data_IF_489863586461
#
_entry.id   IF_489863586461
#
_cell.length_a   1.000
_cell.length_b   1.000
_cell.length_c   1.000
_cell.angle_alpha   90.00
_cell.angle_beta   90.00
_cell.angle_gamma   90.00
#
_symmetry.space_group_name_H-M   'P 1'
#
loop_
_entity.id
_entity.type
_entity.pdbx_description
1 polymer ?
#
# COMPACT_ATOMS: atom_id res chain seq x y z
N UNK A 1 17.89 -1.21 -4.11
CA UNK A 1 16.98 -2.05 -4.79
C UNK A 1 15.41 -1.78 -4.33
N UNK A 2 14.04 -1.55 -5.66
CA UNK A 2 13.13 -1.25 -4.99
C UNK A 2 11.91 -2.21 -5.12
N UNK A 3 11.29 -2.30 -4.49
CA UNK A 3 10.12 -3.02 -3.89
C UNK A 3 8.83 -2.68 -4.05
N UNK A 4 7.69 -3.06 -4.33
CA UNK A 4 6.12 -2.68 -3.73
C UNK A 4 5.70 -3.47 -3.01
N UNK A 5 5.31 -3.51 -2.00
CA UNK A 5 4.25 -4.01 -0.61
C UNK A 5 3.25 -3.70 -0.59
N UNK A 6 2.48 -4.42 -0.50
CA UNK A 6 1.15 -5.07 -0.16
C UNK A 6 0.46 -5.42 0.62
N UNK A 7 -0.37 -4.39 1.87
CA UNK A 7 -0.67 -4.73 2.99
C UNK A 7 -0.61 -3.93 3.76
N UNK A 8 0.25 -3.05 3.54
CA UNK A 8 0.94 -1.63 4.71
C UNK A 8 -0.45 -0.76 4.90
N UNK A 9 -1.00 -1.35 5.76
CA UNK A 9 -2.45 -0.49 5.54
C UNK A 9 -2.24 0.20 6.92
N UNK A 10 -1.54 0.31 7.44
CA UNK A 10 -1.37 0.98 8.86
C UNK A 10 0.23 1.86 8.99
N UNK A 11 0.25 2.78 10.01
CA UNK A 11 1.69 3.31 9.88
C UNK A 11 2.62 2.29 11.02
N UNK A 12 2.09 1.70 11.93
CA UNK A 12 2.69 0.79 12.85
C UNK A 12 3.40 -0.80 11.58
N UNK A 13 2.82 -0.67 10.58
CA UNK A 13 3.65 -1.71 9.39
C UNK A 13 4.72 -1.37 8.97
N UNK A 14 4.65 0.11 9.04
CA UNK A 14 6.31 1.05 8.51
C UNK A 14 7.50 0.03 9.40
N UNK A 15 7.01 0.55 10.99
CA UNK A 15 8.19 0.10 11.69
C UNK A 15 8.28 -1.46 12.24
N UNK A 16 7.66 -2.54 11.99
CA UNK A 16 7.49 -4.22 11.79
C UNK A 16 7.74 -4.80 11.01
N UNK A 17 8.53 -3.93 9.87
CA UNK A 17 9.01 -4.24 8.96
C UNK A 17 10.75 -3.49 8.38
N UNK A 18 10.71 -2.38 8.93
CA UNK A 18 11.90 -1.71 9.50
C UNK A 18 12.71 -3.03 10.10
N UNK A 19 12.22 -2.85 11.53
CA UNK A 19 12.62 -3.83 12.79
C UNK A 19 12.84 -5.11 12.16
N UNK A 20 12.34 -5.67 10.98
CA UNK A 20 12.46 -6.93 10.78
C UNK A 20 13.75 -6.96 9.47
N UNK A 21 13.76 -5.86 8.69
CA UNK A 21 14.89 -5.55 7.95
C UNK A 21 16.35 -5.07 8.95
N UNK A 22 16.00 -4.22 9.56
CA UNK A 22 17.23 -4.04 10.16
C UNK A 22 18.13 -4.51 11.13
N UNK A 23 17.05 -6.10 11.57
CA UNK A 23 17.98 -7.49 12.15
C UNK A 23 18.76 -8.10 11.39
N UNK A 24 18.61 -7.88 9.68
CA UNK A 24 19.14 -8.66 8.68
C UNK A 24 20.27 -8.52 8.19
N UNK A 25 21.55 -9.29 8.34
CA UNK A 25 22.82 -8.85 8.01
C UNK A 25 22.99 -8.44 6.95
N UNK A 26 23.79 -6.98 6.21
CA UNK A 26 23.95 -6.75 5.21
C UNK A 26 22.77 -6.02 4.25
N UNK A 27 21.42 -6.10 4.97
CA UNK A 27 20.65 -4.69 5.07
C UNK A 27 20.81 -3.53 4.99
N UNK A 28 21.15 -2.24 4.43
CA UNK A 28 21.08 -1.05 4.77
C UNK A 28 20.22 0.02 4.34
N UNK A 29 20.39 1.29 4.33
CA UNK A 29 19.29 2.45 3.83
C UNK A 29 18.17 1.99 3.93
N UNK A 30 17.11 1.26 4.63
CA UNK A 30 15.89 1.26 4.35
C UNK A 30 15.10 2.10 4.87
N UNK A 31 14.07 2.26 3.10
CA UNK A 31 13.53 3.68 3.58
C UNK A 31 11.99 2.46 2.89
N UNK A 32 10.87 3.06 3.52
CA UNK A 32 9.52 2.87 3.60
C UNK A 32 8.38 4.16 2.93
N UNK A 33 8.22 4.33 1.85
CA UNK A 33 7.14 5.17 1.58
C UNK A 33 5.86 4.84 2.00
N UNK A 34 4.73 4.70 2.93
CA UNK A 34 3.64 4.62 3.00
C UNK A 34 2.37 4.60 1.87
N UNK A 35 2.62 6.15 0.93
CA UNK A 35 2.14 6.56 0.36
C UNK A 35 1.96 6.02 -0.99
N UNK A 36 3.07 5.62 -1.41
CA UNK A 36 3.39 4.68 -2.74
C UNK A 36 3.66 3.13 -2.25
N UNK A 37 3.47 2.52 -1.16
CA UNK A 37 3.53 1.50 -0.79
C UNK A 37 4.97 1.10 -1.23
N UNK A 38 6.18 1.60 -1.51
CA UNK A 38 7.65 1.48 -2.28
C UNK A 38 8.40 1.27 -0.72
N UNK A 39 9.43 -0.08 -0.69
CA UNK A 39 10.56 -0.04 -0.10
C UNK A 39 11.61 -0.01 -1.12
N UNK A 40 12.45 1.00 -0.61
CA UNK A 40 13.66 0.93 -1.15
C UNK A 40 14.80 0.23 0.16
N UNK A 41 15.78 -0.22 -0.40
CA UNK A 41 16.94 -0.85 0.42
C UNK A 41 17.97 -0.90 -0.38
N UNK A 42 19.30 -0.80 0.24
CA UNK A 42 20.71 -1.25 -0.08
C UNK A 42 21.13 -2.59 0.11
N UNK A 43 21.61 -3.71 -0.44
CA UNK A 43 22.07 -4.95 0.26
C UNK A 43 23.64 -4.92 -0.22
N UNK A 44 24.37 -5.15 0.63
CA UNK A 44 25.60 -4.98 0.90
C UNK A 44 26.48 -6.15 0.06
N UNK A 45 27.33 -5.83 -0.60
CA UNK A 45 28.02 -6.46 -1.67
C UNK A 45 28.67 -7.89 -0.93
N UNK A 46 28.67 -8.13 0.18
CA UNK A 46 29.35 -9.38 0.97
C UNK A 46 28.28 -10.55 1.20
N UNK A 47 27.60 -10.74 0.49
CA UNK A 47 26.55 -12.16 0.48
C UNK A 47 25.99 -12.28 1.28
N UNK A 48 25.79 -12.15 2.52
CA UNK A 48 25.36 -12.46 3.89
C UNK A 48 23.69 -12.79 3.70
N UNK A 49 22.90 -11.89 2.46
CA UNK A 49 21.58 -11.57 2.11
C UNK A 49 21.25 -11.20 1.19
N UNK A 50 20.34 -12.17 0.33
CA UNK A 50 19.83 -12.21 -0.89
C UNK A 50 18.90 -10.93 -1.09
N UNK A 51 17.99 -11.24 -2.08
CA UNK A 51 17.17 -10.30 -2.57
C UNK A 51 16.10 -11.72 -2.11
N UNK A 52 16.11 -12.80 -1.98
CA UNK A 52 14.73 -13.62 -2.01
C UNK A 52 15.01 -13.72 -0.25
N UNK A 53 16.06 -13.51 0.83
CA UNK A 53 15.54 -13.68 1.82
C UNK A 53 14.98 -12.40 2.03
N UNK A 54 14.75 -11.31 1.67
CA UNK A 54 14.23 -10.33 1.96
C UNK A 54 12.94 -10.46 2.17
N UNK A 55 12.58 -10.81 0.50
CA UNK A 55 10.55 -11.28 -0.25
C UNK A 55 10.45 -12.53 0.77
N UNK A 56 11.47 -13.52 1.10
CA UNK A 56 10.74 -14.73 2.08
C UNK A 56 10.65 -13.81 4.00
N UNK A 57 11.59 -12.96 4.23
CA UNK A 57 11.36 -12.42 5.51
C UNK A 57 9.48 -11.70 5.46
N UNK A 58 9.68 -10.53 4.54
CA UNK A 58 8.51 -9.62 4.21
C UNK A 58 7.08 -10.53 3.78
N UNK A 59 6.94 -11.93 3.39
CA UNK A 59 5.91 -12.53 2.85
C UNK A 59 5.63 -13.50 4.38
N UNK A 60 6.52 -13.72 5.45
CA UNK A 60 6.39 -14.21 6.50
C UNK A 60 5.42 -13.29 7.49
N UNK A 61 6.09 -12.01 7.66
CA UNK A 61 5.56 -11.00 8.21
C UNK A 61 3.94 -10.75 7.58
N UNK A 62 3.08 -11.66 6.57
CA UNK A 62 2.11 -11.51 6.39
C UNK A 62 1.81 -10.30 4.88
N UNK A 63 2.65 -9.68 4.81
CA UNK A 63 2.74 -8.62 3.25
C UNK A 63 3.05 -9.05 1.87
N UNK A 64 2.46 -8.38 1.10
CA UNK A 64 2.54 -8.89 0.16
C UNK A 64 4.15 -8.33 -0.37
N UNK A 65 4.92 -8.64 -1.40
CA UNK A 65 5.59 -7.99 -1.72
C UNK A 65 6.15 -8.86 -3.66
N UNK A 66 6.55 -7.67 -4.44
CA UNK A 66 6.59 -7.78 -5.79
C UNK A 66 7.74 -6.37 -5.87
N UNK A 67 8.55 -7.57 -6.74
CA UNK A 67 10.31 -6.41 -7.34
C UNK A 67 9.39 -5.56 -8.18
N UNK A 68 9.77 -4.04 -7.94
CA UNK A 68 9.59 -3.11 -8.68
C UNK A 68 10.82 -2.90 -9.59
N UNK A 69 10.54 -3.72 -10.99
CA UNK A 69 11.14 -3.72 -12.26
C UNK A 69 11.08 -2.11 -12.50
N UNK A 70 12.46 -1.68 -12.94
CA UNK A 70 12.95 -0.60 -13.80
C UNK A 70 11.13 0.07 -14.71
N UNK A 71 10.80 1.21 -15.08
CA UNK A 71 9.07 1.05 -14.90
C UNK A 71 9.82 0.98 -16.81
N UNK A 72 9.49 -0.50 -17.68
CA UNK A 72 8.84 -0.38 -18.92
C UNK A 72 7.82 0.15 -19.40
N UNK A 73 8.34 0.62 -20.50
CA UNK A 73 7.27 1.50 -21.26
C UNK A 73 6.03 0.79 -21.48
N UNK A 74 5.89 -0.56 -20.88
CA UNK A 74 4.30 -0.80 -20.99
C UNK A 74 3.48 -0.78 -19.78
N UNK A 75 3.51 -0.36 -18.86
CA UNK A 75 2.89 0.04 -17.87
C UNK A 75 1.59 1.41 -17.90
N UNK A 76 1.36 1.55 -19.19
CA UNK A 76 -0.03 2.45 -19.19
C UNK A 76 -1.05 1.85 -18.90
N UNK A 77 -1.31 0.45 -18.49
CA UNK A 77 -2.63 0.11 -18.75
C UNK A 77 -2.85 -0.52 -16.76
N UNK A 78 -2.39 -0.47 -16.33
CA UNK A 78 -2.01 -0.81 -15.13
C UNK A 78 -2.62 0.34 -14.28
N UNK A 79 -3.63 0.89 -14.15
CA UNK A 79 -4.54 1.66 -12.84
C UNK A 79 -4.79 1.09 -12.44
N UNK A 80 -4.02 0.69 -10.84
CA UNK A 80 -4.91 -0.21 -9.87
C UNK A 80 -6.43 0.27 -9.78
N UNK A 81 -6.91 -0.67 -10.11
CA UNK A 81 -8.73 -0.64 -10.19
C UNK A 81 -9.12 -0.77 -8.83
N UNK A 82 -9.35 0.14 -8.33
CA UNK A 82 -10.43 0.24 -6.86
C UNK A 82 -11.15 -1.00 -6.36
N UNK A 83 -10.25 -2.03 -6.06
CA UNK A 83 -11.50 -3.13 -5.97
C UNK A 83 -12.27 -2.89 -4.83
N UNK A 84 -13.54 -3.03 -5.03
CA UNK A 84 -14.38 -3.58 -3.97
C UNK A 84 -14.10 -3.70 -2.41
N UNK A 85 -14.51 -3.40 -1.43
CA UNK A 85 -13.88 -3.93 -0.10
C UNK A 85 -14.11 -5.41 -0.04
N UNK A 86 -15.69 -5.91 -0.54
CA UNK A 86 -15.91 -7.52 -0.80
C UNK A 86 -14.74 -8.27 -1.64
N UNK A 87 -14.50 -7.83 -2.50
CA UNK A 87 -13.37 -8.65 -3.44
C UNK A 87 -12.16 -9.11 -2.33
N UNK A 88 -11.40 -7.78 -1.38
CA UNK A 88 -10.39 -7.87 -1.24
C UNK A 88 -9.93 -8.86 -0.27
N UNK A 89 -8.81 -9.40 0.52
CA UNK A 89 -9.00 -10.67 0.87
C UNK A 89 -9.43 -10.34 2.51
N UNK A 90 -9.02 -9.22 2.83
CA UNK A 90 -9.79 -9.29 4.01
C UNK A 90 -10.92 -9.27 3.84
N UNK A 91 -11.87 -8.38 3.23
CA UNK A 91 -13.32 -8.53 3.19
C UNK A 91 -13.96 -9.79 3.67
N UNK A 92 -13.48 -10.93 1.92
CA UNK A 92 -13.96 -12.26 2.23
C UNK A 92 -13.26 -12.52 3.83
N UNK A 93 -12.69 -12.81 4.46
CA UNK A 93 -12.07 -13.12 5.42
C UNK A 93 -13.17 -12.79 6.87
N UNK A 94 -13.51 -11.52 6.59
CA UNK A 94 -14.64 -11.01 7.40
C UNK A 94 -16.13 -11.06 7.44
N UNK A 95 -16.25 -11.49 6.00
CA UNK A 95 -17.37 -12.45 5.47
C UNK A 95 -17.54 -13.46 6.07
N UNK A 96 -16.85 -14.38 6.10
CA UNK A 96 -16.69 -15.97 6.42
C UNK A 96 -16.77 -16.26 7.72
N UNK A 97 -16.21 -15.44 8.45
CA UNK A 97 -15.88 -15.67 9.93
C UNK A 97 -16.98 -14.44 10.52
N UNK A 98 -17.88 -13.66 9.80
CA UNK A 98 -19.36 -13.31 10.12
C UNK A 98 -20.44 -14.24 9.75
N UNK A 99 -20.05 -14.96 8.72
CA UNK A 99 -21.21 -16.29 8.41
C UNK A 99 -20.84 -17.36 9.62
N UNK A 100 -19.91 -17.79 9.88
CA UNK A 100 -19.33 -19.04 10.61
C UNK A 100 -19.99 -18.83 12.09
N UNK A 101 -19.82 -17.29 12.41
CA UNK A 101 -20.03 -16.57 13.65
C UNK A 101 -22.18 -17.00 13.74
N UNK A 102 -22.81 -16.48 12.83
CA UNK A 102 -24.17 -16.17 12.46
C UNK A 102 -24.64 -17.84 12.63
N UNK A 103 -23.74 -18.80 11.97
CA UNK A 103 -24.05 -20.45 11.65
C UNK A 103 -24.14 -21.05 13.31
N UNK A 104 -22.81 -20.41 13.99
CA UNK A 104 -22.66 -20.62 15.39
C UNK A 104 -23.57 -20.20 16.58
N UNK A 105 -24.21 -19.15 16.46
CA UNK A 105 -25.85 -18.67 16.93
C UNK A 105 -26.39 -19.31 16.21
N UNK A 106 -26.97 -19.44 15.53
CA UNK A 106 -27.96 -20.71 15.01
C UNK A 106 -27.92 -21.66 15.50
N UNK A 107 -27.49 -22.49 15.61
CA UNK A 107 -26.79 -24.07 16.27
C UNK A 107 -27.19 -24.21 17.78
N UNK A 108 -26.40 -22.65 18.40
CA UNK A 108 -26.46 -22.52 19.75
C UNK A 108 -27.63 -22.61 20.17
N UNK A 109 -29.05 -21.63 19.75
CA UNK A 109 -30.02 -21.63 19.40
C UNK A 109 -30.92 -23.11 19.21
N UNK A 110 -30.62 -24.33 18.72
CA UNK A 110 -31.27 -25.51 18.04
C UNK A 110 -30.69 -26.43 19.56
N UNK A 111 -29.42 -26.13 19.71
CA UNK A 111 -28.81 -27.20 20.79
C UNK A 111 -27.57 -26.03 21.76
N UNK A 112 -28.46 -26.05 23.11
CA UNK A 112 -27.72 -25.05 24.11
C UNK A 112 -26.90 -25.93 24.76
N UNK A 113 -27.00 -27.38 24.97
CA UNK A 113 -25.70 -27.82 25.96
C UNK A 113 -24.05 -27.96 24.87
N UNK A 114 -24.27 -27.34 23.23
CA UNK A 114 -23.28 -27.67 22.63
C UNK A 114 -23.10 -26.28 22.03
N UNK A 115 -23.37 -24.94 22.88
CA UNK A 115 -23.24 -23.96 22.23
C UNK A 115 -21.82 -23.25 22.50
N UNK A 116 -21.38 -23.34 23.29
CA UNK A 116 -20.04 -23.33 23.99
C UNK A 116 -18.92 -24.11 22.88
N UNK A 117 -19.19 -25.09 22.63
CA UNK A 117 -18.17 -25.84 21.85
C UNK A 117 -18.32 -25.48 20.55
N UNK A 118 -19.04 -25.35 19.87
CA UNK A 118 -19.15 -24.30 18.87
C UNK A 118 -18.39 -23.22 18.53
N UNK A 119 -18.88 -22.34 19.45
CA UNK A 119 -18.70 -20.70 19.71
C UNK A 119 -16.96 -21.13 20.06
N UNK A 120 -16.58 -21.81 20.90
CA UNK A 120 -15.03 -22.08 21.15
C UNK A 120 -14.48 -22.49 19.35
N UNK A 121 -14.66 -23.68 18.39
CA UNK A 121 -14.31 -23.66 17.28
C UNK A 121 -14.63 -22.86 16.23
N UNK A 122 -15.62 -22.12 16.60
CA UNK A 122 -15.17 -20.65 15.39
C UNK A 122 -14.05 -19.62 16.10
N UNK A 123 -13.76 -19.61 17.35
CA UNK A 123 -12.60 -18.23 17.88
C UNK A 123 -11.74 -18.96 17.56
N UNK A 124 -11.24 -20.41 17.52
CA UNK A 124 -9.78 -21.49 16.73
C UNK A 124 -9.87 -20.91 15.59
N UNK A 125 -10.72 -21.28 14.88
CA UNK A 125 -10.52 -20.69 13.45
C UNK A 125 -10.30 -19.69 12.85
N UNK A 126 -11.42 -18.46 13.66
CA UNK A 126 -11.03 -16.92 13.70
C UNK A 126 -9.94 -16.21 14.21
N UNK A 127 -9.38 -16.96 15.29
CA UNK A 127 -8.31 -16.19 15.55
C UNK A 127 -6.72 -17.31 15.02
N UNK A 128 -6.58 -18.52 13.86
CA UNK A 128 -5.66 -18.77 13.93
C UNK A 128 -4.53 -17.95 12.43
N UNK A 129 -5.34 -17.00 11.96
CA UNK A 129 -4.57 -16.11 10.73
C UNK A 129 -4.25 -14.86 11.59
N UNK A 130 -4.51 -14.60 12.49
CA UNK A 130 -3.77 -13.40 13.50
C UNK A 130 -2.88 -14.52 14.19
N UNK A 131 -3.36 -15.31 15.26
CA UNK A 131 -1.75 -15.99 16.09
C UNK A 131 -1.20 -15.68 15.28
N UNK A 132 -0.93 -16.69 13.53
CA UNK A 132 0.40 -16.78 12.95
C UNK A 132 0.61 -15.58 12.57
N UNK A 133 0.08 -14.44 12.17
CA UNK A 133 0.53 -13.55 11.80
C UNK A 133 1.52 -12.55 13.52
N UNK A 134 0.75 -13.08 14.92
CA UNK A 134 1.36 -12.46 16.03
C UNK A 134 2.51 -13.37 16.66
N UNK A 135 2.74 -14.45 15.83
CA UNK A 135 4.27 -15.24 16.02
C UNK A 135 4.74 -15.29 15.51
N UNK A 136 4.56 -14.68 14.21
CA UNK A 136 5.60 -14.32 13.04
C UNK A 136 6.31 -12.81 13.02
N UNK A 137 5.24 -11.82 13.89
CA UNK A 137 5.88 -10.68 14.13
C UNK A 137 6.79 -10.63 15.71
N UNK A 138 6.24 -12.01 16.52
CA UNK A 138 7.14 -11.63 17.43
C UNK A 138 8.40 -12.46 17.62
N UNK A 139 8.53 -13.37 16.50
CA UNK A 139 9.50 -13.86 15.95
C UNK A 139 10.80 -12.78 15.38
N UNK A 140 10.06 -11.56 14.25
CA UNK A 140 10.52 -11.03 13.79
C UNK A 140 11.28 -9.57 15.00
N UNK A 141 10.53 -10.04 15.93
CA UNK A 141 11.35 -8.93 16.99
C UNK A 141 10.54 -7.98 17.61
N UNK A 142 9.45 -7.84 17.28
CA UNK A 142 8.03 -7.59 17.87
C UNK A 142 6.85 -7.93 18.46
N UNK A 143 7.27 -8.52 19.85
CA UNK A 143 6.13 -9.47 20.14
C UNK A 143 5.18 -8.73 20.96
N UNK A 144 4.87 -7.04 21.01
CA UNK A 144 3.60 -6.96 21.49
C UNK A 144 3.06 -5.82 20.56
N UNK A 145 2.58 -6.88 19.41
CA UNK A 145 1.48 -6.59 18.61
C UNK A 145 0.29 -6.03 19.13
N UNK A 146 -0.43 -5.72 17.94
CA UNK A 146 -1.93 -5.70 18.82
C UNK A 146 -2.59 -7.27 18.65
N UNK A 147 -2.32 -7.75 17.47
CA UNK A 147 -2.64 -9.19 17.02
C UNK A 147 -2.13 -9.63 17.86
N UNK A 148 -0.76 -9.74 18.92
CA UNK A 148 -0.79 -10.63 19.95
C UNK A 148 -1.66 -10.60 21.02
N UNK A 149 -1.50 -9.04 20.99
CA UNK A 149 -2.57 -8.98 22.54
C UNK A 149 -4.07 -9.26 22.20
N UNK A 150 -4.59 -9.12 21.03
CA UNK A 150 -6.15 -9.64 20.72
C UNK A 150 -5.77 -11.67 20.77
N UNK A 151 -4.95 -12.29 20.07
CA UNK A 151 -5.10 -13.19 20.08
C UNK A 151 -4.75 -14.65 21.63
N UNK A 152 -4.13 -13.40 22.77
CA UNK A 152 -4.02 -13.69 24.07
C UNK A 152 -5.49 -13.32 24.82
N UNK A 153 -6.04 -12.16 24.58
CA UNK A 153 -7.23 -11.68 25.02
C UNK A 153 -8.65 -13.41 24.49
N UNK A 154 -8.37 -13.34 23.20
CA UNK A 154 -9.52 -14.49 22.97
C UNK A 154 -9.20 -15.65 23.53
N UNK A 155 -7.97 -16.13 23.67
CA UNK A 155 -7.38 -17.40 23.82
C UNK A 155 -7.56 -17.69 25.45
N UNK A 156 -7.74 -15.99 26.14
CA UNK A 156 -8.06 -16.62 27.72
C UNK A 156 -9.43 -16.40 27.88
N UNK A 157 -9.99 -15.47 27.03
CA UNK A 157 -11.13 -15.83 27.32
C UNK A 157 -12.46 -17.35 26.96
N UNK A 158 -11.61 -18.01 26.23
CA UNK A 158 -12.23 -19.15 25.88
C UNK A 158 -11.41 -20.66 26.86
N UNK A 159 -10.43 -20.07 27.47
CA UNK A 159 -10.09 -20.87 28.74
C UNK A 159 -10.78 -20.83 30.33
N UNK A 160 -11.25 -19.32 30.11
CA UNK A 160 -12.77 -18.89 31.09
C UNK A 160 -13.71 -19.85 31.03
N UNK A 161 -13.90 -20.11 29.84
CA UNK A 161 -15.34 -20.52 29.29
C UNK A 161 -16.15 -19.22 28.41
N UNK A 162 -15.67 -18.45 28.64
CA UNK A 162 -16.32 -17.46 27.77
C UNK A 162 -16.71 -17.29 26.25
N UNK A 163 -16.64 -18.31 25.34
CA UNK A 163 -16.76 -18.43 24.21
C UNK A 163 -17.33 -17.20 23.30
N UNK A 164 -18.61 -17.27 23.63
CA UNK A 164 -19.30 -16.34 23.05
C UNK A 164 -18.72 -14.87 22.34
N UNK A 165 -18.18 -14.34 23.83
CA UNK A 165 -17.52 -13.15 24.12
C UNK A 165 -15.82 -13.19 23.33
N UNK A 166 -15.38 -14.30 23.50
CA UNK A 166 -14.34 -14.27 22.77
C UNK A 166 -14.41 -13.91 21.14
N UNK A 167 -15.40 -14.82 20.50
CA UNK A 167 -15.64 -14.90 19.32
C UNK A 167 -16.14 -13.49 18.73
N UNK A 168 -17.24 -13.25 19.95
CA UNK A 168 -17.21 -11.51 18.98
C UNK A 168 -16.37 -10.33 19.04
N UNK A 169 -15.14 -10.57 20.05
CA UNK A 169 -14.09 -9.83 20.29
C UNK A 169 -13.06 -10.32 18.85
N UNK A 170 -13.36 -11.15 18.69
CA UNK A 170 -12.20 -11.69 16.89
C UNK A 170 -12.79 -11.18 16.02
N UNK A 171 -14.50 -11.10 15.85
CA UNK A 171 -14.87 -10.50 15.26
C UNK A 171 -14.88 -9.19 14.90
N UNK A 172 -15.13 -8.32 15.86
CA UNK A 172 -15.15 -7.23 16.23
C UNK A 172 -13.62 -6.39 15.67
N UNK A 173 -13.02 -6.95 15.86
CA UNK A 173 -11.32 -6.56 15.63
C UNK A 173 -10.90 -7.34 14.45
N UNK A 174 -11.87 -8.38 13.68
CA UNK A 174 -11.65 -8.02 12.40
C UNK A 174 -12.32 -7.24 11.44
N UNK A 175 -13.29 -6.66 11.88
CA UNK A 175 -14.29 -5.35 11.12
C UNK A 175 -13.24 -4.38 11.62
N UNK A 176 -12.31 -3.71 12.35
CA UNK A 176 -12.23 -3.13 12.51
C UNK A 176 -10.86 -2.64 11.71
N UNK A 177 -10.03 -3.99 11.85
CA UNK A 177 -8.88 -4.37 10.54
C UNK A 177 -9.14 -3.67 9.06
N UNK A 178 -10.51 -4.50 8.79
CA UNK A 178 -11.12 -4.09 7.55
C UNK A 178 -11.54 -2.27 7.07
N UNK A 179 -12.36 -1.87 8.60
CA UNK A 179 -12.01 -0.90 8.27
C UNK A 179 -11.15 0.27 8.12
N UNK A 180 -10.04 0.10 9.05
CA UNK A 180 -8.70 0.36 8.77
C UNK A 180 -8.37 0.30 7.20
N UNK A 181 -8.41 -0.49 7.02
CA UNK A 181 -7.89 -0.75 5.56
C UNK A 181 -8.40 0.04 4.71
N UNK A 182 -10.03 0.10 4.52
CA UNK A 182 -10.71 0.69 3.42
C UNK A 182 -10.34 2.05 3.60
N UNK A 183 -10.32 2.69 4.87
CA UNK A 183 -9.56 3.68 5.04
C UNK A 183 -8.40 4.41 4.38
N UNK A 184 -8.06 3.83 4.51
CA UNK A 184 -6.27 3.94 4.58
C UNK A 184 -5.99 3.89 2.70
N UNK A 185 -6.89 2.54 2.19
CA UNK A 185 -6.85 2.88 0.87
C UNK A 185 -7.56 4.28 0.20
N UNK A 186 -8.60 4.56 0.42
CA UNK A 186 -9.52 5.85 0.42
C UNK A 186 -8.26 7.24 0.40
N UNK A 187 -7.98 7.50 1.42
CA UNK A 187 -6.41 8.40 1.73
C UNK A 187 -5.51 8.37 0.39
N UNK A 188 -5.08 7.30 0.31
CA UNK A 188 -4.02 6.88 -0.68
C UNK A 188 -4.59 7.14 -2.45
N UNK A 189 -5.36 6.86 -2.71
CA UNK A 189 -6.19 6.96 -3.71
C UNK A 189 -6.17 8.55 -3.99
N UNK A 190 -6.49 9.28 -2.67
CA UNK A 190 -6.48 11.05 -2.98
C UNK A 190 -5.21 11.30 -3.27
N UNK A 191 -4.34 10.54 -2.82
CA UNK A 191 -2.55 11.15 -2.91
C UNK A 191 -2.52 10.89 -4.40
N UNK A 192 -2.50 9.34 -5.09
CA UNK A 192 -2.29 9.20 -6.39
C UNK A 192 -3.19 9.83 -7.13
N UNK A 193 -4.74 10.46 -6.94
CA UNK A 193 -4.86 11.06 -8.31
C UNK A 193 -4.31 12.48 -8.51
N UNK A 194 -3.46 13.04 -7.31
CA UNK A 194 -2.95 14.12 -7.53
C UNK A 194 -1.64 14.00 -8.00
N UNK A 195 -1.11 12.77 -7.71
CA UNK A 195 0.53 12.26 -8.67
C UNK A 195 -0.11 11.92 -9.94
N UNK A 196 -0.91 11.16 -10.56
CA UNK A 196 -1.28 11.41 -11.93
C UNK A 196 -1.78 12.41 -12.48
N UNK A 197 -1.64 13.65 -12.03
CA UNK A 197 -1.72 15.31 -12.75
C UNK A 197 -0.21 15.27 -13.41
N UNK A 198 0.58 14.51 -12.54
CA UNK A 198 2.12 15.01 -13.26
C UNK A 198 2.27 13.85 -14.21
N UNK A 199 2.73 14.18 -15.43
CA UNK A 199 2.37 13.85 -16.64
C UNK A 199 3.96 12.59 -16.41
N UNK A 200 3.62 11.27 -17.59
CA UNK A 200 4.96 10.33 -17.30
C UNK A 200 5.45 11.04 -18.58
N UNK A 201 5.40 11.04 -19.70
CA UNK A 201 5.87 10.82 -20.84
C UNK A 201 5.84 12.77 -21.52
N UNK A 202 7.06 12.80 -22.36
CA UNK A 202 6.89 14.48 -22.56
C UNK A 202 7.75 14.38 -24.33
N UNK A 203 7.02 15.15 -25.01
CA UNK A 203 7.30 15.22 -26.51
C UNK A 203 8.36 16.03 -26.94
N UNK A 204 9.76 15.20 -26.86
CA UNK A 204 10.87 16.05 -26.96
C UNK A 204 11.18 16.21 -28.78
N UNK A 205 11.51 17.63 -29.10
CA UNK A 205 12.02 18.04 -30.56
C UNK A 205 13.40 17.98 -30.80
N UNK A 206 13.73 17.24 -31.65
CA UNK A 206 15.20 17.53 -32.30
C UNK A 206 15.52 18.40 -33.27
N UNK A 207 16.66 18.73 -33.14
CA UNK A 207 17.02 19.79 -33.88
C UNK A 207 16.53 19.97 -35.53
N UNK A 208 16.41 18.51 -36.38
CA UNK A 208 15.22 18.56 -37.34
C UNK A 208 14.10 18.77 -37.45
N UNK A 209 13.63 18.98 -36.36
CA UNK A 209 12.03 19.20 -36.35
C UNK A 209 11.75 17.51 -36.21
N UNK A 210 12.16 16.78 -35.88
CA UNK A 210 11.72 15.00 -35.23
C UNK A 210 10.71 15.04 -33.95
N UNK A 211 9.43 14.87 -33.75
CA UNK A 211 8.77 14.82 -32.97
C UNK A 211 9.33 13.26 -32.32
N UNK A 212 9.93 12.87 -30.28
CA UNK A 212 9.92 11.41 -30.03
C UNK A 212 9.59 11.65 -29.00
N UNK A 213 8.49 10.79 -28.08
CA UNK A 213 8.30 10.97 -27.20
C UNK A 213 9.55 9.98 -26.28
N UNK A 214 9.46 10.45 -25.14
CA UNK A 214 9.98 9.88 -24.32
C UNK A 214 9.39 10.14 -22.84
N UNK A 215 10.16 9.52 -21.50
CA UNK A 215 9.92 9.68 -20.13
C UNK A 215 9.85 11.22 -19.37
N UNK A 216 9.75 11.70 -19.41
CA UNK A 216 9.84 12.81 -18.38
C UNK A 216 10.96 13.24 -17.81
N UNK A 217 11.02 11.64 -16.97
CA UNK A 217 12.42 11.32 -16.21
C UNK A 217 14.06 11.65 -16.54
N UNK A 218 13.59 11.37 -18.27
CA UNK A 218 14.46 11.45 -18.87
C UNK A 218 15.27 12.69 -19.22
N UNK A 219 14.36 13.78 -19.43
CA UNK A 219 14.71 15.00 -19.85
C UNK A 219 16.24 15.99 -19.12
N UNK A 220 16.64 16.62 -20.35
CA UNK A 220 17.90 17.41 -19.77
C UNK A 220 17.88 18.50 -19.76
N UNK A 221 18.32 19.18 -18.98
CA UNK A 221 18.46 21.02 -19.44
C UNK A 221 19.20 21.31 -20.74
N UNK A 222 18.69 22.29 -21.18
CA UNK A 222 18.11 22.51 -22.66
C UNK A 222 17.78 21.60 -23.54
N UNK A 223 17.40 20.41 -23.71
CA UNK A 223 16.30 20.01 -24.08
C UNK A 223 14.67 20.59 -24.74
N UNK A 224 14.50 20.34 -26.04
CA UNK A 224 13.39 21.30 -26.58
C UNK A 224 12.12 20.37 -26.04
N UNK A 225 10.98 20.55 -25.56
CA UNK A 225 9.94 19.96 -24.91
C UNK A 225 8.64 20.37 -26.25
N UNK A 226 7.60 20.05 -27.10
CA UNK A 226 6.47 20.51 -27.45
C UNK A 226 5.34 20.43 -26.52
N UNK A 227 4.75 21.45 -26.26
CA UNK A 227 3.58 21.74 -25.22
C UNK A 227 2.47 21.87 -26.66
N UNK A 228 1.07 21.27 -26.35
CA UNK A 228 0.20 21.24 -27.60
C UNK A 228 -1.03 21.91 -26.02
N UNK A 229 -2.05 22.76 -27.19
CA UNK A 229 -3.14 23.65 -26.35
C UNK A 229 -4.05 22.33 -25.74
N UNK A 230 -4.12 22.15 -24.27
CA UNK A 230 -4.55 21.27 -23.44
C UNK A 230 -3.53 20.26 -22.61
N UNK A 231 -2.21 20.09 -23.12
CA UNK A 231 -1.63 19.56 -22.50
C UNK A 231 -1.16 19.81 -21.11
N UNK A 232 -0.82 18.82 -20.47
CA UNK A 232 0.08 19.61 -19.06
C UNK A 232 1.80 19.45 -19.18
N UNK A 233 2.18 20.75 -18.70
CA UNK A 233 3.05 21.02 -18.79
C UNK A 233 3.99 19.59 -17.76
N UNK A 234 5.17 19.03 -18.35
CA UNK A 234 5.75 17.90 -18.03
C UNK A 234 7.42 17.96 -17.36
N UNK A 235 7.72 19.32 -17.13
CA UNK A 235 8.87 20.10 -16.62
C UNK A 235 9.17 21.68 -16.62
N UNK A 236 9.79 21.99 -15.41
CA UNK A 236 9.99 23.62 -15.81
C UNK A 236 11.14 23.93 -17.11
N UNK A 237 10.86 24.87 -17.38
CA UNK A 237 10.87 25.79 -18.16
C UNK A 237 11.13 27.15 -18.58
N UNK A 238 11.45 27.72 -19.68
CA UNK A 238 11.35 28.72 -20.66
C UNK A 238 10.90 28.61 -21.69
N UNK A 239 9.79 29.33 -21.83
CA UNK A 239 9.41 29.22 -23.72
C UNK A 239 10.10 30.11 -24.36
N UNK A 240 10.60 29.44 -25.18
CA UNK A 240 11.71 30.20 -26.29
C UNK A 240 10.90 30.65 -27.44
N UNK A 241 10.05 29.70 -27.82
CA UNK A 241 8.92 29.85 -29.05
C UNK A 241 7.41 30.06 -28.45
N UNK A 242 6.73 30.81 -28.86
CA UNK A 242 5.31 30.89 -29.12
C UNK A 242 4.75 31.69 -27.56
N UNK A 243 3.38 31.63 -27.01
CA UNK A 243 2.68 32.33 -26.01
C UNK A 243 2.12 30.62 -24.96
N UNK A 244 2.30 30.97 -23.54
CA UNK A 244 1.83 29.82 -22.39
C UNK A 244 0.88 30.23 -22.10
N UNK A 245 0.00 30.19 -21.77
CA UNK A 245 -1.36 30.16 -20.94
C UNK A 245 -1.53 29.35 -20.15
N UNK A 246 -0.58 28.72 -18.49
CA UNK A 246 -0.68 27.84 -18.39
C UNK A 246 -1.93 28.04 -16.97
N UNK A 247 -2.77 27.23 -16.90
CA UNK A 247 -3.69 26.78 -15.77
C UNK A 247 -2.87 26.31 -14.61
N UNK A 248 -2.50 27.27 -13.30
CA UNK A 248 -2.40 26.74 -12.26
C UNK A 248 -3.20 26.23 -10.84
N UNK A 249 -4.61 26.29 -11.31
CA UNK A 249 -5.76 26.19 -10.17
C UNK A 249 -5.68 24.66 -9.58
N UNK A 250 -5.39 23.73 -10.43
CA UNK A 250 -4.62 22.41 -9.56
C UNK A 250 -3.38 22.16 -8.25
N UNK A 251 -2.75 23.31 -9.10
CA UNK A 251 -1.56 23.40 -8.04
C UNK A 251 -1.40 24.72 -6.83
N UNK A 252 -2.30 25.53 -7.12
CA UNK A 252 -2.11 27.12 -6.55
C UNK A 252 -3.49 27.09 -6.19
N UNK A 253 -4.22 28.07 -5.25
CA UNK A 253 -5.01 28.43 -5.16
C UNK A 253 -5.73 29.86 -6.19
N UNK A 254 -4.67 30.31 -6.55
CA UNK A 254 -5.13 31.14 -8.25
C UNK A 254 -5.70 30.72 -9.13
N UNK A 255 -7.08 30.97 -9.50
CA UNK A 255 -7.92 30.23 -10.42
C UNK A 255 -7.93 30.77 -11.76
N UNK A 256 -6.85 31.97 -11.73
CA UNK A 256 -6.79 32.63 -12.89
C UNK A 256 -5.42 32.15 -13.74
N UNK A 257 -5.33 31.49 -14.95
CA UNK A 257 -4.47 31.46 -15.75
C UNK A 257 -3.39 33.02 -16.47
N UNK A 258 -2.22 32.60 -15.99
CA UNK A 258 -1.37 33.66 -16.35
C UNK A 258 -0.38 33.09 -17.52
N UNK A 259 -0.60 34.07 -19.24
CA UNK A 259 0.15 34.32 -20.04
C UNK A 259 1.07 34.99 -19.81
N UNK A 260 2.36 33.43 -20.70
CA UNK A 260 3.34 33.80 -20.60
C UNK A 260 3.94 33.71 -22.07
N UNK A 261 4.74 34.90 -22.31
CA UNK A 261 5.47 35.38 -23.77
C UNK A 261 7.09 34.30 -23.30
N UNK A 262 7.48 34.38 -25.07
CA UNK A 262 9.00 33.92 -25.48
C UNK A 262 9.72 34.89 -24.57
N UNK A 263 10.63 34.66 -23.43
CA UNK A 263 11.80 34.58 -23.34
C UNK A 263 11.43 35.26 -21.28
N UNK A 264 10.37 35.54 -21.42
CA UNK A 264 10.15 36.09 -20.09
C UNK A 264 9.87 35.75 -18.89
N UNK A 265 9.35 34.07 -18.55
CA UNK A 265 9.42 33.56 -17.46
C UNK A 265 9.43 31.69 -17.22
N UNK A 266 10.05 31.81 -16.07
CA UNK A 266 10.08 30.15 -15.51
C UNK A 266 9.00 29.94 -15.06
N UNK A 267 8.29 28.82 -15.31
CA UNK A 267 7.02 28.39 -14.75
C UNK A 267 6.81 26.92 -13.92
#
# INVERSE_FOLDING_TARGET
MQYHIEGMDCASCIGKIETALARMPGVSDVQLNFATQSLTLSLLADGATQADDVEKTIKRLGFGISARTTPSNNDTNNQPTVQPWWQTRKGKQVAGLGMLMAAAYVLALFFPAQGTWVFAAAVIVGVFPFARKAIALAMSGSPFSIETLMSVAALGALFIGEAEEAAAVVFLFSIGELLESVAADRARAGIRALASLVPKAAVLLDAQGGQREVAAASLRVNDHVLVRPGDRLRADGVVPNGWLSPNRSPTTVAATPRSTTAGTTRF
#
